data_IF_620924966878
#
_entry.id   IF_620924966878
#
_cell.length_a   1.000
_cell.length_b   1.000
_cell.length_c   1.000
_cell.angle_alpha   90.00
_cell.angle_beta   90.00
_cell.angle_gamma   90.00
#
_symmetry.space_group_name_H-M   'P 1'
#
loop_
_entity.id
_entity.type
_entity.pdbx_description
1 polymer ?
#
# COMPACT_ATOMS: atom_id res chain seq x y z
N UNK A 1 15.99 -16.02 -8.93
CA UNK A 1 15.98 -15.21 -10.20
C UNK A 1 15.90 -13.74 -9.33
N UNK A 2 16.13 -12.98 -10.06
CA UNK A 2 15.64 -11.58 -9.58
C UNK A 2 13.84 -11.88 -10.20
N UNK A 3 13.20 -10.92 -9.16
CA UNK A 3 11.47 -11.39 -9.15
C UNK A 3 11.36 -9.38 -9.95
N UNK A 4 12.31 -8.68 -9.54
CA UNK A 4 12.32 -7.25 -10.21
C UNK A 4 13.40 -7.18 -11.28
N UNK A 5 13.23 -7.02 -12.85
CA UNK A 5 14.34 -6.96 -13.84
C UNK A 5 14.98 -5.23 -14.00
N UNK A 6 15.29 -5.15 -15.17
CA UNK A 6 15.76 -3.72 -15.75
C UNK A 6 14.58 -3.18 -16.58
N UNK A 7 13.83 -4.06 -17.05
CA UNK A 7 12.96 -3.47 -17.82
C UNK A 7 11.45 -3.30 -16.88
N UNK A 8 11.31 -3.97 -15.90
CA UNK A 8 10.50 -3.93 -14.85
C UNK A 8 10.76 -2.20 -14.20
N UNK A 9 12.15 -1.90 -13.86
CA UNK A 9 12.71 -0.97 -13.44
C UNK A 9 12.14 0.43 -14.74
N UNK A 10 12.45 0.27 -15.53
CA UNK A 10 12.46 1.02 -16.83
C UNK A 10 10.52 1.33 -17.26
N UNK A 11 9.76 0.33 -16.68
CA UNK A 11 8.69 0.74 -17.09
C UNK A 11 7.97 0.94 -15.82
N UNK A 12 8.86 1.09 -14.52
CA UNK A 12 7.98 1.80 -13.28
C UNK A 12 8.66 3.03 -13.24
N UNK A 13 10.22 3.41 -13.67
CA UNK A 13 10.57 4.90 -14.36
C UNK A 13 9.27 6.02 -15.15
N UNK A 14 8.81 4.99 -15.97
CA UNK A 14 7.89 5.09 -17.07
C UNK A 14 6.28 5.45 -16.74
N UNK A 15 6.01 4.43 -16.30
CA UNK A 15 4.36 4.46 -15.81
C UNK A 15 3.72 4.77 -14.48
N UNK A 16 5.04 4.59 -13.61
CA UNK A 16 4.94 5.10 -12.46
C UNK A 16 4.23 4.17 -11.31
N UNK A 17 3.66 2.70 -12.23
CA UNK A 17 3.57 1.42 -11.06
C UNK A 17 3.54 -0.13 -12.46
N UNK A 18 4.33 -0.94 -11.72
CA UNK A 18 4.28 -2.08 -11.83
C UNK A 18 3.39 -3.20 -11.56
N UNK A 19 3.09 -4.14 -11.96
CA UNK A 19 2.93 -5.37 -11.14
C UNK A 19 3.49 -6.45 -11.12
N UNK A 20 4.29 -6.97 -9.49
CA UNK A 20 5.49 -7.89 -9.67
C UNK A 20 4.18 -9.33 -9.04
N UNK A 21 4.11 -9.76 -10.01
CA UNK A 21 3.31 -11.38 -9.22
C UNK A 21 4.82 -12.36 -8.13
N UNK A 22 3.84 -12.99 -7.39
CA UNK A 22 4.46 -13.62 -6.45
C UNK A 22 5.87 -13.05 -6.18
N UNK A 23 6.49 -12.00 -6.21
CA UNK A 23 7.32 -11.04 -5.31
C UNK A 23 8.25 -11.90 -3.30
N UNK A 24 6.95 -11.55 -2.87
CA UNK A 24 6.70 -12.20 -1.45
C UNK A 24 5.51 -13.09 -1.28
N UNK A 25 5.58 -13.74 -1.97
CA UNK A 25 4.81 -15.44 -1.88
C UNK A 25 4.94 -15.61 -0.21
N UNK A 26 5.98 -16.08 0.13
CA UNK A 26 6.74 -16.65 0.97
C UNK A 26 6.08 -16.08 1.90
N UNK A 27 5.88 -14.67 2.15
CA UNK A 27 5.24 -13.92 3.53
C UNK A 27 4.31 -13.95 3.34
N UNK A 28 3.01 -14.28 2.71
CA UNK A 28 1.78 -14.16 2.65
C UNK A 28 0.93 -14.58 4.17
N UNK A 29 1.23 -16.03 4.14
CA UNK A 29 0.83 -16.36 5.26
C UNK A 29 1.17 -16.00 6.66
N UNK A 30 2.13 -15.70 6.91
CA UNK A 30 2.70 -14.82 8.03
C UNK A 30 2.02 -13.54 8.56
N UNK A 31 1.97 -13.01 7.16
CA UNK A 31 1.59 -11.01 6.88
C UNK A 31 -0.10 -11.69 7.14
N UNK A 32 -0.69 -12.45 6.88
CA UNK A 32 -1.88 -12.70 7.28
C UNK A 32 -2.03 -13.12 8.79
N UNK A 33 -1.38 -13.52 9.50
CA UNK A 33 -1.46 -13.44 10.75
C UNK A 33 -1.36 -12.41 11.56
N UNK A 34 -0.38 -11.52 10.88
CA UNK A 34 -0.04 -10.65 11.10
C UNK A 34 -1.43 -9.23 11.16
N UNK A 35 -2.11 -9.34 10.37
CA UNK A 35 -3.65 -8.89 9.96
C UNK A 35 -4.45 -9.11 10.96
N UNK A 36 -4.40 -10.55 11.49
CA UNK A 36 -5.60 -11.39 12.35
C UNK A 36 -5.33 -10.79 13.84
N UNK A 37 -4.17 -10.41 13.67
CA UNK A 37 -3.49 -9.53 15.34
C UNK A 37 -4.00 -8.63 15.26
N UNK A 38 -3.75 -7.93 14.57
CA UNK A 38 -4.14 -5.82 14.26
C UNK A 38 -6.02 -6.03 14.70
N UNK A 39 -6.31 -7.00 13.51
CA UNK A 39 -7.75 -6.77 13.69
C UNK A 39 -8.37 -7.07 15.28
N UNK A 40 -8.01 -7.94 15.76
CA UNK A 40 -8.68 -8.29 17.13
C UNK A 40 -7.69 -7.21 18.10
N UNK A 41 -7.10 -6.45 18.24
CA UNK A 41 -6.67 -5.16 19.20
C UNK A 41 -5.56 -4.26 17.89
N UNK A 42 -6.53 -3.75 17.58
CA UNK A 42 -6.72 -2.08 17.00
C UNK A 42 -5.53 -1.41 17.54
N UNK A 43 -5.23 -0.39 16.40
CA UNK A 43 -4.25 0.39 17.10
C UNK A 43 -5.16 1.84 17.50
N UNK A 44 -4.51 2.92 18.27
CA UNK A 44 -5.15 4.38 18.66
C UNK A 44 -5.63 4.82 16.82
N UNK A 45 -4.56 4.51 15.88
CA UNK A 45 -4.73 5.14 14.20
C UNK A 45 -5.58 3.93 13.76
N UNK A 46 -6.32 3.31 14.17
CA UNK A 46 -7.35 2.74 13.16
C UNK A 46 -8.54 3.64 12.53
N UNK A 47 -8.89 3.77 11.45
CA UNK A 47 -9.85 4.42 10.95
C UNK A 47 -10.45 3.73 10.05
N UNK A 48 -11.46 2.68 10.89
CA UNK A 48 -12.11 1.82 9.95
C UNK A 48 -13.69 2.48 9.35
N UNK A 49 -13.78 2.51 8.34
CA UNK A 49 -15.91 3.00 7.62
C UNK A 49 -16.48 1.78 7.87
N UNK A 50 -17.56 2.01 8.74
CA UNK A 50 -18.71 1.55 8.80
C UNK A 50 -19.93 2.74 7.86
N UNK A 51 -20.01 1.41 6.80
CA UNK A 51 -21.17 2.18 5.67
C UNK A 51 -22.92 2.22 6.15
N UNK A 52 -23.21 3.88 6.40
CA UNK A 52 -24.28 3.48 6.65
C UNK A 52 -25.53 3.07 5.94
N UNK A 53 -25.16 2.50 4.74
CA UNK A 53 -26.12 1.49 3.86
C UNK A 53 -26.26 0.18 4.06
N UNK A 54 -25.35 -0.26 5.70
CA UNK A 54 -25.10 -1.74 6.09
C UNK A 54 -24.70 -2.75 5.29
N UNK A 55 -23.89 -2.47 4.35
CA UNK A 55 -22.91 -3.05 3.71
C UNK A 55 -21.51 -3.36 4.79
N UNK A 56 -20.69 -3.87 4.27
CA UNK A 56 -19.48 -4.89 5.08
C UNK A 56 -19.15 -3.54 5.66
N UNK A 57 -17.95 -3.54 6.78
CA UNK A 57 -17.19 -2.18 7.35
C UNK A 57 -16.09 -2.78 5.85
N UNK A 58 -15.15 -1.58 6.37
CA UNK A 58 -13.79 -1.38 5.45
C UNK A 58 -12.57 -0.94 6.78
N UNK A 59 -11.98 -2.05 6.95
CA UNK A 59 -11.12 -2.01 8.63
C UNK A 59 -10.12 -1.13 7.75
N UNK A 60 -9.21 -0.19 8.28
CA UNK A 60 -8.01 0.08 8.04
C UNK A 60 -7.18 0.85 9.58
N UNK A 61 -5.89 0.60 9.48
CA UNK A 61 -5.11 0.89 10.46
C UNK A 61 -3.44 0.89 10.29
N UNK A 62 -2.94 2.39 10.76
CA UNK A 62 -1.61 2.61 10.25
C UNK A 62 -0.63 2.57 10.84
N UNK A 63 0.58 2.75 10.35
CA UNK A 63 1.75 2.16 11.81
C UNK A 63 1.88 1.74 12.28
N UNK A 64 1.61 -0.08 12.27
CA UNK A 64 1.57 -0.58 12.85
C UNK A 64 3.11 -2.04 12.94
N UNK A 65 3.75 -1.13 12.32
CA UNK A 65 5.14 -2.22 11.93
C UNK A 65 6.01 -2.56 12.86
N UNK A 66 5.86 -1.95 13.78
CA UNK A 66 6.58 -1.82 15.15
C UNK A 66 5.76 -2.83 16.60
N UNK A 67 4.34 -2.99 16.17
CA UNK A 67 4.21 -3.19 17.33
C UNK A 67 2.90 -5.34 16.78
N UNK A 68 3.36 -5.12 15.56
CA UNK A 68 3.34 -6.63 15.04
C UNK A 68 4.53 -7.20 14.77
N UNK A 69 4.26 -8.12 15.12
CA UNK A 69 6.25 -9.01 15.20
C UNK A 69 6.19 -9.23 13.38
N UNK A 70 5.22 -10.09 12.95
CA UNK A 70 5.20 -10.63 11.27
C UNK A 70 5.01 -9.55 10.17
N UNK A 71 4.28 -7.92 10.82
CA UNK A 71 5.35 -6.98 9.74
C UNK A 71 7.23 -6.06 9.62
N UNK A 72 6.98 -6.45 11.12
CA UNK A 72 8.28 -6.19 11.10
C UNK A 72 9.46 -7.18 10.82
N UNK A 73 9.29 -7.90 10.88
CA UNK A 73 9.79 -9.32 10.21
C UNK A 73 10.43 -9.24 8.84
N UNK A 74 8.65 -8.93 8.14
CA UNK A 74 8.77 -8.60 7.15
C UNK A 74 9.36 -7.49 6.15
N UNK A 75 9.21 -6.44 7.16
CA UNK A 75 10.20 -5.02 6.43
C UNK A 75 11.19 -5.75 6.78
N UNK A 76 12.15 -5.86 7.78
CA UNK A 76 13.24 -6.27 7.85
C UNK A 76 14.24 -7.09 7.22
N UNK A 77 13.40 -8.35 7.23
CA UNK A 77 14.37 -9.16 6.63
C UNK A 77 13.36 -10.39 5.38
N UNK A 78 12.67 -9.40 4.98
CA UNK A 78 12.40 -9.74 3.53
C UNK A 78 13.04 -9.04 2.14
N UNK A 79 12.92 -9.11 0.84
CA UNK A 79 13.75 -8.59 0.18
C UNK A 79 12.93 -6.91 -0.48
N UNK A 80 11.93 -6.37 0.49
CA UNK A 80 11.42 -5.31 0.54
C UNK A 80 11.92 -3.83 0.64
N UNK A 81 13.04 -3.64 0.90
CA UNK A 81 14.28 -2.62 1.32
C UNK A 81 15.06 -3.14 -0.14
N UNK A 82 15.22 -4.05 -0.59
CA UNK A 82 16.58 -4.06 -1.61
C UNK A 82 15.24 -3.69 -3.24
N UNK A 83 14.30 -4.13 -3.59
CA UNK A 83 13.33 -3.54 -3.95
C UNK A 83 12.84 -2.10 -4.24
N UNK A 84 13.15 -1.58 -3.22
CA UNK A 84 12.54 -0.40 -3.17
C UNK A 84 14.00 0.14 -3.41
N UNK A 85 14.88 0.13 -3.11
CA UNK A 85 16.09 0.64 -3.26
C UNK A 85 16.14 0.63 -4.85
N UNK A 86 15.66 -0.56 -5.60
CA UNK A 86 16.03 -0.74 -7.12
C UNK A 86 15.13 0.39 -7.93
N UNK A 87 13.80 0.09 -7.31
CA UNK A 87 12.79 0.74 -8.02
C UNK A 87 13.14 2.60 -8.25
N UNK A 88 13.65 2.70 -7.20
CA UNK A 88 14.44 4.46 -6.87
C UNK A 88 15.61 4.87 -7.69
N UNK A 89 16.31 4.09 -7.58
CA UNK A 89 17.68 4.34 -8.72
C UNK A 89 18.59 4.54 -6.89
N UNK A 90 18.50 3.91 -6.22
CA UNK A 90 18.94 4.67 -4.94
C UNK A 90 19.43 3.36 -4.12
N UNK A 91 20.93 3.85 -3.29
CA UNK A 91 21.91 2.88 -2.53
C UNK A 91 20.92 2.26 -1.68
N UNK A 92 20.15 3.19 -0.76
CA UNK A 92 19.67 2.58 0.05
C UNK A 92 18.07 2.67 -0.15
N UNK A 93 17.46 2.56 0.57
CA UNK A 93 15.57 2.35 1.42
C UNK A 93 15.67 2.83 2.63
N UNK A 94 15.00 3.50 3.13
CA UNK A 94 14.39 3.86 4.60
C UNK A 94 12.81 3.44 4.29
N UNK A 95 12.47 2.42 5.49
CA UNK A 95 11.17 2.48 5.62
C UNK A 95 10.37 3.49 6.07
N UNK A 96 8.70 4.05 6.29
CA UNK A 96 8.20 4.95 6.12
C UNK A 96 7.26 4.62 6.87
N UNK A 97 6.23 3.98 6.70
CA UNK A 97 5.11 3.49 7.30
C UNK A 97 4.40 2.30 6.35
N UNK A 98 3.86 1.18 7.41
CA UNK A 98 2.42 0.81 7.02
C UNK A 98 0.96 1.05 6.84
N UNK A 99 0.50 0.43 6.16
CA UNK A 99 -1.13 0.27 5.87
C UNK A 99 -1.71 -0.63 5.86
N UNK A 100 -2.33 -1.01 6.68
CA UNK A 100 -3.18 -2.46 6.56
C UNK A 100 -4.80 -2.10 5.70
N UNK A 101 -5.52 -2.28 4.82
CA UNK A 101 -6.76 -1.97 4.58
C UNK A 101 -7.31 -3.52 4.21
N UNK A 102 -8.20 -3.78 5.09
CA UNK A 102 -9.21 -5.39 4.68
C UNK A 102 -10.47 -4.57 4.31
N UNK A 103 -11.08 -4.72 3.10
CA UNK A 103 -12.53 -4.45 2.68
C UNK A 103 -12.98 -6.26 2.83
N UNK A 104 -14.11 -6.03 3.93
CA UNK A 104 -14.72 -7.36 3.37
C UNK A 104 -15.66 -7.43 2.17
N UNK A 105 -16.28 -8.74 1.93
CA UNK A 105 -17.08 -9.26 0.60
C UNK A 105 -18.60 -8.38 0.82
N UNK A 106 -18.99 -7.49 -0.14
CA UNK A 106 -20.15 -6.99 -0.45
C UNK A 106 -19.87 -5.63 0.34
N UNK A 107 -18.54 -4.97 0.76
CA UNK A 107 -18.19 -3.59 1.07
C UNK A 107 -18.46 -2.69 -0.28
N UNK A 108 -19.39 -1.47 -0.03
CA UNK A 108 -20.18 -0.79 -1.05
C UNK A 108 -19.03 0.80 -0.89
N UNK A 109 -17.53 0.70 -0.09
CA UNK A 109 -16.70 2.09 -0.16
C UNK A 109 -15.80 1.19 -1.49
N UNK A 110 -15.54 2.97 -1.98
CA UNK A 110 -14.92 2.88 -2.99
C UNK A 110 -13.87 3.53 -3.00
N UNK A 111 -12.65 3.23 -3.17
CA UNK A 111 -10.85 3.99 -2.67
C UNK A 111 -11.70 5.30 -4.10
N UNK A 112 -11.42 7.11 -3.73
CA UNK A 112 -11.20 7.41 -4.59
C UNK A 112 -9.95 7.62 -4.95
N UNK A 113 -9.90 7.93 -6.59
CA UNK A 113 -8.42 8.75 -7.42
C UNK A 113 -7.84 9.73 -6.36
N UNK A 114 -6.42 9.69 -6.12
CA UNK A 114 -5.84 10.19 -5.41
C UNK A 114 -4.02 10.19 -5.66
N UNK A 115 -3.62 10.68 -4.91
CA UNK A 115 -1.45 10.40 -5.54
C UNK A 115 -1.70 10.45 -3.35
N UNK A 116 -0.37 9.41 -3.83
CA UNK A 116 -0.27 9.29 -2.06
C UNK A 116 0.46 10.32 -1.11
N UNK A 117 1.46 11.03 -2.03
CA UNK A 117 2.63 12.36 -1.89
C UNK A 117 1.34 13.05 -1.33
N UNK A 118 0.24 13.79 -1.24
CA UNK A 118 -0.40 14.44 -0.40
C UNK A 118 -0.89 14.12 0.92
N UNK A 119 -0.84 12.93 1.37
CA UNK A 119 -0.71 12.60 2.27
C UNK A 119 0.24 12.06 3.37
N UNK A 120 1.44 12.39 2.88
CA UNK A 120 2.53 11.97 3.64
C UNK A 120 3.28 13.43 4.17
N UNK A 121 3.93 13.40 5.20
CA UNK A 121 4.66 14.66 6.17
C UNK A 121 6.39 14.36 5.94
N UNK A 122 6.68 13.58 4.37
CA UNK A 122 7.93 13.93 4.06
C UNK A 122 7.34 14.59 2.54
N UNK A 123 9.06 15.20 2.19
CA UNK A 123 9.35 15.67 0.79
C UNK A 123 9.87 14.82 -0.11
N UNK A 124 10.11 14.47 -1.27
CA UNK A 124 10.81 14.14 -1.77
C UNK A 124 10.31 13.10 -3.34
N UNK A 125 10.97 12.96 -4.44
CA UNK A 125 10.51 12.82 -5.68
C UNK A 125 11.11 11.01 -5.12
N UNK A 126 12.16 10.54 -4.33
CA UNK A 126 12.36 9.44 -4.19
C UNK A 126 11.89 8.45 -3.37
N UNK A 127 10.72 8.41 -3.76
CA UNK A 127 9.32 6.96 -2.78
C UNK A 127 8.64 5.99 -3.61
N UNK A 128 8.39 4.83 -2.98
CA UNK A 128 7.68 3.91 -3.84
C UNK A 128 6.94 3.08 -2.61
N UNK A 129 5.66 2.90 -2.99
CA UNK A 129 4.54 2.37 -1.98
C UNK A 129 4.40 0.69 -2.49
N UNK A 130 4.61 -0.10 -1.98
CA UNK A 130 4.07 -1.55 -1.91
C UNK A 130 3.19 -2.00 -1.31
N UNK A 131 1.96 -2.06 -2.50
CA UNK A 131 0.44 -2.66 -2.68
C UNK A 131 0.70 -4.21 -2.62
N UNK A 132 0.28 -4.80 -1.46
CA UNK A 132 0.56 -6.29 -1.14
C UNK A 132 -0.82 -6.86 -1.61
N UNK A 133 -1.32 -7.65 -1.84
CA UNK A 133 -2.16 -8.15 -2.07
C UNK A 133 -1.85 -9.73 -1.08
N UNK A 134 -3.16 -10.08 -0.17
CA UNK A 134 -2.78 -11.35 0.73
C UNK A 134 -3.75 -12.11 0.47
N UNK A 135 -5.00 -11.77 -0.63
CA UNK A 135 -5.83 -13.00 -0.96
C UNK A 135 -5.68 -12.64 -2.70
N UNK A 136 -6.58 -13.12 -3.00
CA UNK A 136 -6.74 -13.56 -4.76
C UNK A 136 -7.31 -11.94 -5.01
N UNK A 137 -7.01 -11.37 -5.60
CA UNK A 137 -8.18 -10.09 -5.89
C UNK A 137 -8.52 -10.43 -7.36
N UNK A 138 -9.75 -10.02 -7.87
CA UNK A 138 -10.94 -9.84 -8.89
C UNK A 138 -10.20 -9.00 -9.90
N UNK A 139 -10.40 -8.92 -10.79
CA UNK A 139 -10.08 -7.88 -11.52
C UNK A 139 -10.91 -6.40 -11.40
N UNK A 140 -12.23 -6.82 -10.75
CA UNK A 140 -13.23 -5.48 -10.53
C UNK A 140 -12.35 -4.88 -9.05
N UNK A 141 -11.83 -5.52 -8.27
CA UNK A 141 -11.15 -5.52 -7.20
C UNK A 141 -10.09 -4.66 -7.02
N UNK A 142 -9.34 -5.00 -8.19
CA UNK A 142 -7.92 -4.67 -8.32
C UNK A 142 -7.45 -3.22 -8.09
N UNK A 143 -6.52 -2.62 -7.84
CA UNK A 143 -5.76 -1.19 -7.81
C UNK A 143 -5.79 -0.95 -9.49
N UNK A 144 -6.23 0.51 -9.99
CA UNK A 144 -5.95 1.41 -11.31
C UNK A 144 -5.31 2.27 -11.27
N UNK A 145 -4.64 2.47 -11.96
CA UNK A 145 -3.17 3.45 -12.09
C UNK A 145 -3.74 3.69 -13.59
N UNK A 146 -3.07 5.43 -13.43
CA UNK A 146 -3.08 6.31 -14.13
C UNK A 146 -1.76 6.36 -14.99
N UNK A 147 -1.68 5.47 -16.56
CA UNK A 147 0.06 5.29 -16.35
C UNK A 147 0.84 6.98 -17.03
N UNK A 148 1.98 7.00 -16.30
CA UNK A 148 2.81 8.02 -16.39
C UNK A 148 1.95 9.45 -15.37
N UNK A 149 1.57 9.54 -14.30
CA UNK A 149 0.85 10.28 -13.62
C UNK A 149 1.70 11.11 -12.52
N UNK A 150 2.83 10.12 -12.39
CA UNK A 150 3.73 10.49 -11.21
C UNK A 150 4.41 11.38 -11.72
N UNK A 151 4.21 11.75 -13.62
CA UNK A 151 5.28 12.66 -14.09
C UNK A 151 4.70 14.15 -13.50
N UNK A 152 3.24 14.51 -13.54
CA UNK A 152 2.82 15.21 -13.17
C UNK A 152 3.07 16.00 -12.00
N UNK A 153 3.08 17.40 -12.15
CA UNK A 153 3.53 18.77 -11.32
C UNK A 153 3.08 18.89 -10.80
N UNK A 154 1.70 18.51 -10.83
CA UNK A 154 0.18 18.62 -10.13
C UNK A 154 -0.01 18.11 -9.18
N UNK A 155 -0.13 18.54 -7.73
CA UNK A 155 -1.02 18.10 -6.71
C UNK A 155 -2.18 17.88 -6.34
N UNK A 156 -2.91 17.24 -5.98
CA UNK A 156 -4.22 17.45 -5.99
C UNK A 156 -4.41 17.36 -4.18
N UNK A 157 -5.87 18.29 -3.86
CA UNK A 157 -5.75 17.87 -2.55
C UNK A 157 -6.41 16.38 -2.32
N UNK A 158 -5.52 15.80 -0.70
CA UNK A 158 -5.94 14.98 -0.38
C UNK A 158 -7.32 15.00 0.05
N UNK A 159 -8.05 13.38 -0.02
CA UNK A 159 -9.55 13.76 0.34
C UNK A 159 -9.43 12.15 1.04
N UNK A 160 -10.52 12.62 2.53
CA UNK A 160 -11.40 11.42 3.08
C UNK A 160 -11.87 10.28 1.99
N UNK A 161 -12.30 9.16 2.41
CA UNK A 161 -12.94 8.18 1.88
C UNK A 161 -14.40 8.81 1.65
N UNK A 162 -14.75 9.80 2.26
CA UNK A 162 -16.17 10.42 2.30
C UNK A 162 -16.07 11.37 1.00
N UNK A 163 -15.05 12.05 0.66
CA UNK A 163 -15.26 12.78 -0.05
C UNK A 163 -14.75 14.43 -0.16
N UNK A 164 -14.90 14.63 1.23
CA UNK A 164 -14.20 15.78 2.12
C UNK A 164 -12.85 16.20 1.85
N UNK A 165 -12.14 17.47 0.98
CA UNK A 165 -11.13 17.91 1.52
C UNK A 165 -10.19 17.19 3.18
N UNK A 166 -9.03 16.79 3.20
CA UNK A 166 -8.35 16.52 4.57
C UNK A 166 -7.72 17.64 5.08
N UNK A 167 -7.49 18.80 4.63
CA UNK A 167 -7.32 19.55 5.13
C UNK A 167 -7.24 21.46 4.45
#
# INVERSE_FOLDING_TARGET
MEFIDNNDIENFTKDGAILCRGIFSDWVDKLRIGVDKLIANPSVRERSYIPEDGTAPFFQDLVNWNRISEFNDFIFNSKLGYYASLLMHSKSSRFFHDHVLVKEPGSSIKTPWHQDKPYYCVDGEQSVSFWIALDDISKEGCLECIAGSHLSNVLHKPKTFNGNDLY
#
